data_IF_475453111468
#
_entry.id   IF_475453111468
#
_cell.length_a   1.000
_cell.length_b   1.000
_cell.length_c   1.000
_cell.angle_alpha   90.00
_cell.angle_beta   90.00
_cell.angle_gamma   90.00
#
_symmetry.space_group_name_H-M   'P 1'
#
loop_
_entity.id
_entity.type
_entity.pdbx_description
1 polymer ?
#
# COMPACT_ATOMS: atom_id res chain seq x y z
N UNK A 1 -13.72 -5.00 19.99
CA UNK A 1 -14.64 -3.45 19.44
C UNK A 1 -14.39 -2.68 17.97
N UNK A 2 -13.40 -2.82 17.39
CA UNK A 2 -12.21 -2.36 16.58
C UNK A 2 -13.02 -2.89 15.17
N UNK A 3 -12.88 -4.10 15.19
CA UNK A 3 -13.57 -4.99 14.01
C UNK A 3 -15.12 -4.63 13.72
N UNK A 4 -15.45 -5.20 14.83
CA UNK A 4 -17.10 -4.35 15.09
C UNK A 4 -17.92 -3.00 14.47
N UNK A 5 -16.52 -1.98 14.95
CA UNK A 5 -16.78 -0.40 14.22
C UNK A 5 -16.62 -0.21 13.16
N UNK A 6 -15.54 -1.27 12.04
CA UNK A 6 -14.98 -0.85 11.04
C UNK A 6 -16.08 -1.55 9.70
N UNK A 7 -16.70 -3.25 10.61
CA UNK A 7 -17.14 -3.76 9.61
C UNK A 7 -18.91 -2.59 9.68
N UNK A 8 -19.32 -2.10 10.83
CA UNK A 8 -20.51 -1.33 10.86
C UNK A 8 -20.85 -0.18 10.15
N UNK A 9 -19.27 0.52 10.26
CA UNK A 9 -19.35 1.71 9.70
C UNK A 9 -19.00 1.72 8.48
N UNK A 10 -18.56 0.76 7.30
CA UNK A 10 -18.25 0.21 6.20
C UNK A 10 -19.49 -0.20 5.44
N UNK A 11 -20.56 -0.43 6.48
CA UNK A 11 -21.90 -1.03 6.12
C UNK A 11 -21.55 -2.36 5.37
N UNK A 12 -20.40 -3.39 5.57
CA UNK A 12 -20.21 -4.40 4.76
C UNK A 12 -21.33 -5.62 4.66
N UNK A 13 -21.28 -5.74 3.80
CA UNK A 13 -22.62 -6.70 3.34
C UNK A 13 -22.10 -8.18 3.67
N UNK A 14 -20.40 -8.93 2.81
CA UNK A 14 -20.70 -10.15 3.09
C UNK A 14 -19.04 -9.82 3.48
N UNK A 15 -18.72 -10.63 4.41
CA UNK A 15 -17.38 -11.17 5.08
C UNK A 15 -16.81 -12.04 4.86
N UNK A 16 -14.93 -12.24 4.44
CA UNK A 16 -14.47 -13.26 4.27
C UNK A 16 -13.71 -13.55 5.35
N UNK A 17 -13.86 -14.36 6.10
CA UNK A 17 -13.47 -14.59 7.51
C UNK A 17 -11.95 -15.78 7.22
N UNK A 18 -10.79 -15.86 7.71
CA UNK A 18 -9.73 -16.76 7.84
C UNK A 18 -9.69 -17.15 9.19
N UNK A 19 -9.49 -18.72 9.03
CA UNK A 19 -9.72 -19.50 9.94
C UNK A 19 -9.04 -19.32 11.51
N UNK A 20 -8.38 -18.73 11.80
CA UNK A 20 -7.58 -17.89 12.81
C UNK A 20 -8.73 -16.90 13.23
N UNK A 21 -9.32 -16.26 12.56
CA UNK A 21 -10.09 -15.21 13.16
C UNK A 21 -11.96 -15.61 13.36
N UNK A 22 -12.58 -16.84 13.18
CA UNK A 22 -13.36 -17.91 13.37
C UNK A 22 -14.22 -17.23 14.63
N UNK A 23 -13.16 -17.29 16.03
CA UNK A 23 -14.01 -17.38 17.34
C UNK A 23 -13.83 -16.24 17.46
N UNK A 24 -13.31 -14.85 17.13
CA UNK A 24 -13.55 -13.40 17.12
C UNK A 24 -15.08 -13.41 16.44
N UNK A 25 -14.92 -13.23 15.21
CA UNK A 25 -16.56 -12.95 14.46
C UNK A 25 -17.35 -13.56 15.28
N UNK A 26 -17.39 -14.99 15.40
CA UNK A 26 -18.54 -15.92 16.38
C UNK A 26 -19.18 -14.49 17.40
N UNK A 27 -18.31 -14.36 18.23
CA UNK A 27 -18.54 -13.52 19.47
C UNK A 27 -18.80 -12.03 18.92
N UNK A 28 -18.87 -11.35 17.87
CA UNK A 28 -19.33 -10.19 17.91
C UNK A 28 -20.42 -10.05 16.69
N UNK A 29 -20.42 -11.35 15.76
CA UNK A 29 -21.64 -11.42 14.75
C UNK A 29 -23.03 -10.81 15.14
N UNK A 30 -23.65 -11.12 15.95
CA UNK A 30 -24.90 -10.64 16.80
C UNK A 30 -24.81 -8.76 16.47
N UNK A 31 -23.22 -8.21 16.61
CA UNK A 31 -23.51 -6.71 16.55
C UNK A 31 -23.35 -6.42 14.99
N UNK A 32 -23.10 -7.18 13.94
CA UNK A 32 -23.00 -6.88 12.80
C UNK A 32 -24.12 -6.55 12.15
N UNK A 33 -24.89 -6.19 12.03
CA UNK A 33 -26.35 -5.95 11.42
C UNK A 33 -26.20 -5.71 9.81
N UNK A 34 -25.46 -4.85 9.12
CA UNK A 34 -25.24 -4.80 7.35
C UNK A 34 -24.77 -6.75 7.05
N UNK A 35 -24.26 -7.33 8.07
CA UNK A 35 -23.46 -8.42 7.42
C UNK A 35 -24.87 -9.61 7.31
N UNK A 36 -24.91 -9.97 5.99
CA UNK A 36 -25.73 -10.66 5.33
C UNK A 36 -25.19 -11.89 4.97
N UNK A 37 -23.83 -12.04 4.97
CA UNK A 37 -23.18 -13.59 4.61
C UNK A 37 -21.81 -13.50 5.23
N UNK A 38 -21.49 -14.32 6.15
CA UNK A 38 -19.88 -14.88 6.24
C UNK A 38 -19.45 -16.22 5.32
N UNK A 39 -18.23 -16.05 5.07
CA UNK A 39 -17.17 -17.00 4.04
C UNK A 39 -16.32 -17.22 4.69
N UNK A 40 -15.93 -18.54 5.18
CA UNK A 40 -15.04 -19.05 5.79
C UNK A 40 -14.03 -19.36 4.87
N UNK A 41 -12.41 -18.95 4.83
CA UNK A 41 -11.67 -18.80 4.02
C UNK A 41 -10.31 -19.84 4.74
N UNK A 42 -10.31 -20.94 4.38
CA UNK A 42 -8.87 -21.71 5.06
C UNK A 42 -9.57 -22.97 5.38
N UNK A 43 -10.02 -22.91 6.58
CA UNK A 43 -10.43 -24.39 6.96
C UNK A 43 -12.35 -24.16 7.08
N UNK A 44 -12.97 -25.20 7.43
CA UNK A 44 -14.38 -25.63 7.46
C UNK A 44 -14.56 -24.52 8.39
N UNK A 45 -15.64 -24.07 8.42
CA UNK A 45 -16.78 -23.16 9.50
C UNK A 45 -17.96 -24.31 9.24
N UNK A 46 -18.46 -24.78 10.58
CA UNK A 46 -19.84 -25.27 11.37
C UNK A 46 -21.30 -24.42 10.27
N UNK A 47 -20.99 -23.10 10.17
CA UNK A 47 -22.11 -22.48 9.87
C UNK A 47 -22.39 -21.41 8.56
N UNK A 48 -20.70 -21.58 8.71
CA UNK A 48 -20.60 -20.51 7.12
C UNK A 48 -20.11 -21.79 6.05
N UNK A 49 -20.38 -21.08 4.71
CA UNK A 49 -19.88 -21.63 3.19
C UNK A 49 -18.40 -20.93 3.44
N UNK A 50 -17.67 -22.43 3.30
CA UNK A 50 -16.42 -22.02 2.46
C UNK A 50 -16.56 -21.04 1.08
N UNK A 51 -15.03 -20.45 1.52
CA UNK A 51 -14.70 -19.59 0.10
C UNK A 51 -14.63 -20.45 -1.56
N UNK A 52 -14.38 -21.50 -1.10
CA UNK A 52 -14.10 -22.25 -2.76
C UNK A 52 -15.67 -22.72 -3.22
N UNK A 53 -16.64 -23.15 -1.98
CA UNK A 53 -17.84 -23.55 -2.60
C UNK A 53 -18.71 -22.24 -2.98
N UNK A 54 -18.88 -20.98 -2.43
CA UNK A 54 -19.10 -19.85 -2.31
C UNK A 54 -18.54 -19.48 -4.14
N UNK A 55 -17.02 -19.55 -4.07
CA UNK A 55 -16.72 -19.39 -5.93
C UNK A 55 -16.93 -20.13 -6.75
N UNK A 56 -16.93 -21.37 -6.27
CA UNK A 56 -17.75 -22.25 -7.75
C UNK A 56 -18.61 -22.47 -7.83
N UNK A 57 -19.92 -21.51 -7.05
CA UNK A 57 -21.13 -21.66 -7.34
C UNK A 57 -21.13 -20.30 -8.33
N UNK A 58 -20.55 -19.70 -8.63
CA UNK A 58 -20.50 -18.27 -9.33
C UNK A 58 -20.47 -18.66 -10.75
N UNK A 59 -20.77 -17.81 -11.77
CA UNK A 59 -20.81 -18.25 -13.02
C UNK A 59 -19.27 -17.83 -13.40
N UNK A 60 -18.69 -18.13 -14.27
CA UNK A 60 -17.65 -18.45 -15.57
C UNK A 60 -17.41 -17.72 -16.40
N UNK A 61 -18.57 -16.43 -16.31
CA UNK A 61 -19.13 -15.52 -17.43
C UNK A 61 -18.34 -13.47 -16.60
N UNK A 62 -18.02 -13.12 -17.67
CA UNK A 62 -17.42 -11.20 -16.75
C UNK A 62 -18.98 -10.82 -16.84
N UNK A 63 -19.32 -10.49 -15.67
CA UNK A 63 -20.48 -9.70 -15.78
C UNK A 63 -20.44 -8.36 -16.20
N UNK A 64 -19.61 -7.80 -17.00
CA UNK A 64 -19.53 -6.51 -18.04
C UNK A 64 -19.96 -5.39 -17.12
N UNK A 65 -19.96 -5.16 -15.98
CA UNK A 65 -20.42 -4.14 -15.18
C UNK A 65 -19.73 -3.07 -15.77
N UNK A 66 -20.40 -1.97 -16.21
CA UNK A 66 -19.13 -0.86 -16.56
C UNK A 66 -19.37 0.53 -15.36
N UNK A 67 -18.09 0.46 -15.26
CA UNK A 67 -17.28 1.81 -14.22
C UNK A 67 -17.58 2.77 -14.48
N UNK A 68 -17.81 3.55 -13.23
CA UNK A 68 -17.07 5.22 -13.43
C UNK A 68 -15.46 5.37 -13.44
N UNK A 69 -14.97 6.60 -13.23
CA UNK A 69 -13.67 6.91 -12.69
C UNK A 69 -14.23 6.95 -11.21
N UNK A 70 -15.26 8.22 -10.93
CA UNK A 70 -15.54 8.08 -8.99
C UNK A 70 -16.14 6.51 -8.78
N UNK A 71 -16.00 5.71 -8.95
CA UNK A 71 -16.71 4.49 -8.27
C UNK A 71 -15.31 4.18 -7.26
N UNK A 72 -16.23 4.21 -6.02
CA UNK A 72 -15.22 3.49 -5.13
C UNK A 72 -15.13 1.68 -5.66
N UNK A 73 -13.40 1.92 -5.33
CA UNK A 73 -12.74 0.62 -5.72
C UNK A 73 -12.26 0.27 -4.06
N UNK A 74 -11.50 0.24 -3.28
CA UNK A 74 -11.00 0.65 -2.48
C UNK A 74 -11.55 1.20 -1.28
N UNK A 75 -12.09 1.08 0.39
CA UNK A 75 -12.03 1.44 1.40
C UNK A 75 -10.83 0.94 2.53
N UNK A 76 -9.83 1.77 2.54
CA UNK A 76 -8.88 1.40 3.69
C UNK A 76 -9.01 2.02 4.71
N UNK A 77 -9.24 1.82 6.16
CA UNK A 77 -9.18 2.45 7.18
C UNK A 77 -7.65 2.75 7.67
N UNK A 78 -7.60 3.71 8.45
CA UNK A 78 -6.58 4.70 8.72
C UNK A 78 -7.07 4.83 10.58
N UNK A 79 -5.71 4.53 11.61
CA UNK A 79 -5.50 5.20 12.63
C UNK A 79 -5.85 6.31 12.50
N UNK A 80 -6.97 7.20 12.89
CA UNK A 80 -7.20 8.09 12.83
C UNK A 80 -6.93 9.13 14.12
N UNK A 81 -6.49 10.22 14.33
CA UNK A 81 -5.69 11.19 15.63
C UNK A 81 -6.78 11.20 16.36
N UNK A 82 -8.13 11.09 16.08
CA UNK A 82 -9.71 11.61 16.80
C UNK A 82 -10.13 10.25 17.53
N UNK A 83 -9.07 9.10 17.92
CA UNK A 83 -9.54 8.13 18.40
C UNK A 83 -10.72 6.42 17.48
N UNK A 84 -11.50 6.89 16.85
CA UNK A 84 -11.87 6.33 15.90
C UNK A 84 -10.95 5.93 14.31
N UNK A 85 -10.92 4.58 13.46
CA UNK A 85 -9.98 4.92 12.32
C UNK A 85 -11.19 5.45 11.04
N UNK A 86 -10.95 6.02 10.38
CA UNK A 86 -11.50 6.92 9.37
C UNK A 86 -11.12 5.65 7.64
N UNK A 87 -12.23 5.38 7.32
CA UNK A 87 -12.54 4.86 5.98
C UNK A 87 -11.99 5.67 5.07
N UNK A 88 -10.86 5.80 4.56
CA UNK A 88 -10.44 6.21 3.02
C UNK A 88 -11.04 5.75 1.96
N UNK A 89 -11.71 6.40 1.12
CA UNK A 89 -12.72 6.32 0.29
C UNK A 89 -11.56 6.68 -1.42
N UNK A 90 -10.93 5.26 -2.11
CA UNK A 90 -9.95 5.16 -3.13
C UNK A 90 -11.02 4.85 -4.02
N UNK A 91 -10.80 5.79 -5.20
CA UNK A 91 -11.89 5.50 -6.67
C UNK A 91 -11.00 4.38 -7.91
N UNK A 92 -11.28 4.26 -8.99
CA UNK A 92 -11.22 3.81 -9.72
C UNK A 92 -10.32 4.94 -10.79
N UNK A 93 -10.12 6.44 -10.35
CA UNK A 93 -9.11 7.21 -10.78
C UNK A 93 -8.05 7.36 -10.74
N UNK A 94 -7.97 6.83 -8.89
CA UNK A 94 -6.40 7.09 -7.95
C UNK A 94 -5.85 5.66 -8.63
N UNK A 95 -6.41 4.60 -9.16
CA UNK A 95 -5.63 3.65 -9.33
C UNK A 95 -5.43 3.53 -11.35
N UNK A 96 -6.09 4.69 -11.87
CA UNK A 96 -5.66 4.87 -12.58
C UNK A 96 -4.19 5.83 -12.95
N UNK A 97 -4.41 6.72 -12.02
CA UNK A 97 -2.82 7.38 -11.88
C UNK A 97 -1.50 6.50 -11.63
N UNK A 98 -1.93 5.83 -11.08
CA UNK A 98 -0.91 4.63 -11.03
C UNK A 98 -0.33 3.99 -12.36
N UNK A 99 -1.25 4.07 -13.02
CA UNK A 99 -0.84 3.28 -14.36
C UNK A 99 -0.27 4.16 -15.78
N UNK A 100 -0.70 5.43 -15.29
CA UNK A 100 -0.02 6.67 -15.78
C UNK A 100 1.48 7.13 -15.73
N UNK A 101 2.10 6.44 -14.22
CA UNK A 101 3.50 6.49 -13.64
C UNK A 101 4.00 5.68 -14.26
N UNK A 102 3.65 4.64 -14.35
CA UNK A 102 4.37 3.49 -15.06
C UNK A 102 4.57 3.57 -16.54
N UNK A 103 3.72 3.84 -17.34
CA UNK A 103 3.96 4.09 -18.48
C UNK A 103 4.74 5.96 -18.77
N UNK A 104 5.06 6.49 -17.51
CA UNK A 104 5.87 7.46 -17.70
C UNK A 104 7.52 7.09 -16.96
N UNK A 105 7.68 5.80 -17.45
CA UNK A 105 8.95 5.25 -16.68
C UNK A 105 9.22 4.53 -15.16
N UNK A 106 8.16 5.08 -14.20
CA UNK A 106 8.33 4.35 -12.82
C UNK A 106 8.70 3.80 -12.85
N UNK A 107 9.12 2.75 -12.20
CA UNK A 107 9.70 1.41 -12.29
C UNK A 107 9.39 0.12 -13.72
N UNK A 108 10.39 1.40 -14.43
CA UNK A 108 10.63 0.44 -15.90
C UNK A 108 11.13 -0.62 -15.99
N UNK A 109 12.15 -0.98 -15.21
CA UNK A 109 13.18 -2.35 -15.20
C UNK A 109 12.16 -3.45 -14.60
N UNK A 110 10.99 -3.17 -13.79
CA UNK A 110 10.76 -3.99 -13.07
C UNK A 110 9.81 -4.80 -12.98
N UNK A 111 8.25 -4.27 -12.97
CA UNK A 111 6.47 -4.23 -13.68
C UNK A 111 6.73 -4.57 -14.83
N UNK A 112 6.71 -5.96 -15.34
CA UNK A 112 6.38 -6.29 -16.74
C UNK A 112 6.17 -7.45 -16.70
N UNK A 113 5.28 -7.96 -17.95
CA UNK A 113 4.62 -9.55 -17.91
C UNK A 113 5.75 -10.61 -17.60
N UNK A 114 5.04 -11.45 -17.09
CA UNK A 114 6.20 -12.07 -16.36
C UNK A 114 7.06 -12.44 -15.22
N UNK A 115 6.90 -10.77 -14.71
CA UNK A 115 8.27 -11.04 -13.60
C UNK A 115 7.63 -11.55 -12.66
N UNK A 116 8.55 -11.29 -11.87
CA UNK A 116 8.57 -11.93 -9.96
C UNK A 116 8.33 -10.97 -8.86
N UNK A 117 7.01 -10.43 -8.71
CA UNK A 117 6.77 -9.90 -7.34
C UNK A 117 6.24 -10.22 -6.14
N UNK A 118 7.06 -9.57 -4.77
CA UNK A 118 6.89 -10.61 -3.63
C UNK A 118 6.03 -9.15 -2.79
N UNK A 119 4.88 -9.96 -2.56
CA UNK A 119 3.79 -8.81 -1.67
C UNK A 119 3.85 -9.51 -0.17
N UNK A 120 5.06 -8.85 0.37
CA UNK A 120 4.89 -8.76 2.07
C UNK A 120 4.70 -7.79 2.76
N UNK A 121 4.34 -6.69 2.01
CA UNK A 121 3.15 -5.70 3.12
C UNK A 121 2.21 -6.32 3.60
N UNK A 122 1.29 -6.03 4.48
CA UNK A 122 -0.23 -6.25 4.42
C UNK A 122 -0.83 -5.89 4.06
N UNK A 123 -1.86 -6.74 3.10
CA UNK A 123 -2.90 -6.20 1.89
C UNK A 123 -3.76 -5.27 2.31
N UNK A 124 -4.03 -4.98 3.64
CA UNK A 124 -4.92 -4.11 4.75
C UNK A 124 -4.34 -2.77 4.79
N UNK A 125 -2.92 -2.36 4.09
CA UNK A 125 -2.54 -1.26 4.10
C UNK A 125 -2.04 -1.14 2.56
N UNK A 126 -2.46 0.16 2.16
CA UNK A 126 -2.01 0.65 0.53
C UNK A 126 -0.74 0.56 0.07
N UNK A 127 0.33 -0.21 0.86
CA UNK A 127 1.64 -0.48 0.41
C UNK A 127 1.54 -1.71 -0.11
N UNK A 128 0.64 -3.15 0.60
CA UNK A 128 0.68 -3.95 0.00
C UNK A 128 -0.64 -3.97 -1.02
N UNK A 129 -1.43 -3.60 -1.02
CA UNK A 129 -2.63 -2.99 -1.52
C UNK A 129 -1.63 -2.97 -3.50
N UNK A 130 -1.08 -2.10 -2.89
CA UNK A 130 -0.76 -1.39 -4.77
C UNK A 130 0.42 -2.02 -5.12
N UNK A 131 1.21 -3.08 -4.34
CA UNK A 131 2.36 -4.07 -4.72
C UNK A 131 1.44 -5.15 -5.68
N UNK A 132 0.22 -5.21 -4.34
CA UNK A 132 -0.62 -6.19 -5.32
C UNK A 132 -1.54 -6.26 -6.48
N UNK A 133 -1.85 -5.14 -6.88
CA UNK A 133 -2.27 -4.46 -7.86
C UNK A 133 -1.35 -4.48 -9.50
N UNK A 134 -0.49 -3.77 -8.50
CA UNK A 134 0.67 -4.08 -9.71
C UNK A 134 1.32 -4.84 -10.35
N UNK A 135 1.09 -5.73 -9.61
CA UNK A 135 1.33 -7.32 -10.20
C UNK A 135 0.79 -7.90 -10.90
N UNK A 136 -0.40 -7.61 -10.84
CA UNK A 136 -1.98 -7.83 -11.35
C UNK A 136 -2.16 -7.49 -12.88
N UNK A 137 -1.71 -5.81 -12.79
CA UNK A 137 -2.27 -4.96 -13.72
C UNK A 137 -1.17 -5.24 -14.84
N UNK A 138 0.38 -5.22 -14.47
CA UNK A 138 1.62 -5.90 -15.53
C UNK A 138 1.68 -7.30 -15.78
N UNK A 139 0.66 -8.00 -15.37
CA UNK A 139 0.81 -9.66 -15.57
C UNK A 139 2.32 -10.43 -14.93
N UNK A 140 2.40 -9.79 -13.92
CA UNK A 140 3.54 -10.49 -12.89
C UNK A 140 3.24 -11.90 -11.98
N UNK A 141 4.25 -12.62 -11.70
CA UNK A 141 4.30 -13.54 -10.98
C UNK A 141 4.37 -13.10 -9.76
N UNK A 142 2.74 -13.06 -9.03
CA UNK A 142 2.95 -12.53 -7.65
C UNK A 142 2.89 -13.33 -6.54
N UNK A 143 4.09 -13.13 -5.31
CA UNK A 143 3.96 -14.21 -4.53
C UNK A 143 3.43 -13.45 -3.02
N UNK A 144 2.49 -13.77 -2.48
CA UNK A 144 1.83 -13.12 -1.09
C UNK A 144 2.26 -14.02 -0.23
N UNK A 145 2.94 -13.65 0.79
CA UNK A 145 3.11 -13.78 2.41
C UNK A 145 2.48 -13.37 3.21
N UNK A 146 1.57 -14.23 3.94
CA UNK A 146 0.54 -14.01 5.24
C UNK A 146 1.05 -12.60 6.28
N UNK A 147 2.23 -13.07 6.53
CA UNK A 147 3.24 -11.77 7.51
C UNK A 147 4.48 -11.64 6.98
N UNK A 148 5.28 -10.47 7.76
CA UNK A 148 6.35 -10.00 7.37
C UNK A 148 7.60 -11.19 8.40
N UNK A 149 8.02 -12.37 7.49
CA UNK A 149 8.96 -13.75 7.84
C UNK A 149 10.63 -12.96 6.85
N UNK A 150 11.62 -12.53 7.75
CA UNK A 150 12.19 -11.89 7.69
C UNK A 150 13.33 -13.28 6.52
N UNK A 151 13.27 -14.01 7.40
CA UNK A 151 13.75 -15.36 6.84
C UNK A 151 12.85 -15.81 5.54
N UNK A 152 11.67 -16.67 5.55
CA UNK A 152 11.08 -16.72 4.49
C UNK A 152 11.39 -15.25 3.50
N UNK A 153 11.03 -14.46 3.26
CA UNK A 153 11.68 -13.33 2.62
C UNK A 153 12.77 -13.66 2.17
N UNK A 154 14.20 -13.86 2.37
CA UNK A 154 15.48 -13.91 2.28
C UNK A 154 15.19 -15.51 1.39
N UNK A 155 14.82 -16.93 1.42
CA UNK A 155 14.48 -17.59 0.70
C UNK A 155 13.65 -17.92 -0.38
N UNK A 156 12.57 -16.85 -0.74
CA UNK A 156 12.05 -16.77 -1.57
C UNK A 156 12.43 -15.88 -2.35
N UNK A 157 13.01 -14.59 -2.38
CA UNK A 157 14.11 -13.98 -2.84
C UNK A 157 15.07 -15.03 -4.06
N UNK A 158 15.93 -15.92 -3.35
CA UNK A 158 16.44 -17.07 -4.13
C UNK A 158 15.52 -17.78 -4.80
N UNK A 159 15.29 -18.55 -4.31
CA UNK A 159 13.95 -19.96 -4.71
C UNK A 159 13.03 -19.60 -5.92
N UNK A 160 12.57 -18.41 -5.65
CA UNK A 160 11.53 -17.83 -6.84
C UNK A 160 12.04 -16.71 -7.50
N UNK A 161 13.58 -16.50 -7.45
CA UNK A 161 13.70 -15.06 -8.27
C UNK A 161 12.95 -14.03 -8.23
N UNK A 162 12.59 -13.59 -7.17
CA UNK A 162 12.06 -12.15 -6.97
C UNK A 162 12.55 -10.99 -7.81
N UNK A 163 12.15 -10.25 -8.80
CA UNK A 163 12.42 -9.25 -9.17
C UNK A 163 11.90 -8.01 -8.38
N UNK A 164 10.83 -8.00 -7.77
CA UNK A 164 10.39 -6.93 -7.35
C UNK A 164 9.77 -7.24 -6.01
N UNK A 165 9.85 -5.75 -5.11
CA UNK A 165 9.21 -5.96 -3.93
C UNK A 165 9.35 -4.56 -3.22
N UNK A 166 8.49 -4.33 -2.32
CA UNK A 166 8.05 -3.26 -1.71
C UNK A 166 8.79 -3.40 0.28
N UNK A 167 9.61 -2.96 0.64
CA UNK A 167 10.17 -3.13 1.89
C UNK A 167 9.44 -1.64 2.86
N UNK A 168 9.25 -1.63 3.75
CA UNK A 168 9.32 -0.59 5.03
C UNK A 168 10.75 -1.05 5.56
N UNK A 169 11.29 0.56 6.11
CA UNK A 169 12.57 0.59 6.24
C UNK A 169 12.94 -0.57 7.99
N UNK A 170 12.02 -0.92 8.83
CA UNK A 170 12.29 -1.86 9.21
C UNK A 170 12.27 -3.33 8.78
N UNK A 171 11.57 -3.66 7.73
CA UNK A 171 12.06 -5.16 7.12
C UNK A 171 13.12 -4.80 6.97
N UNK A 172 13.97 -3.71 5.56
CA UNK A 172 15.45 -3.60 5.29
C UNK A 172 16.20 -3.86 6.82
N UNK A 173 15.90 -3.52 7.35
CA UNK A 173 17.02 -3.60 8.82
C UNK A 173 16.72 -4.60 9.24
N UNK A 174 15.81 -5.44 8.92
CA UNK A 174 15.61 -6.94 9.72
C UNK A 174 16.28 -7.66 8.92
N UNK A 175 16.06 -7.67 7.42
CA UNK A 175 16.66 -8.49 6.11
C UNK A 175 18.85 -8.02 6.35
N UNK A 176 18.81 -6.48 6.45
CA UNK A 176 20.54 -6.57 6.58
C UNK A 176 21.38 -6.69 7.52
N UNK A 177 20.30 -7.15 8.80
CA UNK A 177 20.88 -8.26 9.72
C UNK A 177 20.86 -9.41 10.20
N UNK A 178 20.07 -10.11 9.40
CA UNK A 178 19.38 -11.71 9.22
C UNK A 178 21.25 -12.45 8.86
N UNK A 179 21.20 -13.21 10.11
CA UNK A 179 23.02 -14.00 9.69
C UNK A 179 23.12 -15.07 8.41
N UNK A 180 22.23 -14.83 7.39
CA UNK A 180 22.03 -15.64 6.18
C UNK A 180 22.22 -14.42 5.14
N UNK A 181 22.18 -12.71 5.36
CA UNK A 181 22.01 -12.41 4.37
C UNK A 181 23.21 -12.22 3.31
N UNK A 182 24.58 -12.58 3.68
CA UNK A 182 25.51 -12.92 2.79
C UNK A 182 25.35 -13.49 2.18
N UNK A 183 25.15 -15.05 2.12
CA UNK A 183 24.83 -16.43 1.56
C UNK A 183 23.11 -15.89 0.53
N UNK A 184 22.78 -15.59 0.66
CA UNK A 184 21.55 -14.86 -0.27
C UNK A 184 21.76 -14.90 -2.24
N UNK A 185 22.02 -15.36 -2.69
CA UNK A 185 21.86 -14.86 -4.45
C UNK A 185 20.72 -13.53 -4.98
N UNK A 186 21.32 -12.29 -4.40
CA UNK A 186 20.64 -11.21 -4.82
C UNK A 186 19.99 -11.31 -6.34
N UNK A 187 20.77 -11.50 -7.32
CA UNK A 187 21.54 -11.29 -8.60
C UNK A 187 20.09 -11.44 -9.31
N UNK A 188 19.03 -11.57 -8.89
CA UNK A 188 17.31 -12.04 -9.39
C UNK A 188 16.54 -9.97 -8.98
N UNK A 189 17.14 -10.36 -8.10
CA UNK A 189 16.38 -8.58 -7.38
C UNK A 189 16.38 -7.26 -8.20
N UNK A 190 15.83 -6.61 -8.58
CA UNK A 190 15.55 -5.42 -9.66
C UNK A 190 15.72 -4.29 -8.74
N UNK A 191 14.27 -4.35 -8.09
CA UNK A 191 13.50 -3.21 -7.38
C UNK A 191 13.60 -3.47 -6.37
N UNK A 192 14.07 -2.34 -5.31
CA UNK A 192 13.42 -2.10 -4.14
C UNK A 192 12.60 -0.95 -4.34
N UNK A 193 11.25 -1.31 -3.80
CA UNK A 193 10.71 0.07 -3.23
C UNK A 193 10.20 0.20 -2.26
N UNK A 194 11.18 1.49 -0.88
CA UNK A 194 10.69 1.62 0.58
C UNK A 194 10.08 2.94 0.96
N UNK A 195 9.24 3.08 1.98
CA UNK A 195 9.03 3.97 2.16
C UNK A 195 7.91 4.04 3.67
N UNK A 196 6.85 4.74 3.41
CA UNK A 196 6.08 4.48 4.97
C UNK A 196 6.93 5.16 6.35
N UNK A 197 7.82 5.21 6.20
CA UNK A 197 8.56 6.31 7.80
C UNK A 197 9.99 6.06 6.90
N UNK A 198 10.70 7.39 7.72
CA UNK A 198 12.08 7.56 7.61
C UNK A 198 13.00 6.49 7.69
N UNK A 199 14.04 6.14 7.24
CA UNK A 199 14.89 4.88 6.75
C UNK A 199 16.06 5.84 7.60
N UNK A 200 16.84 5.07 8.12
CA UNK A 200 18.85 5.77 8.77
C UNK A 200 19.74 5.81 7.67
N UNK A 201 20.33 6.95 7.29
CA UNK A 201 21.20 6.48 5.90
C UNK A 201 22.13 5.52 6.13
N UNK A 202 23.01 4.86 7.30
CA UNK A 202 23.64 4.00 7.90
C UNK A 202 23.03 2.53 7.12
N UNK A 203 21.75 2.20 7.26
CA UNK A 203 20.65 1.23 7.15
C UNK A 203 20.61 1.41 5.51
N UNK A 204 20.42 2.18 4.88
CA UNK A 204 19.71 1.99 3.93
C UNK A 204 21.49 1.98 2.42
N UNK A 205 22.79 2.73 2.66
CA UNK A 205 23.62 2.60 2.46
C UNK A 205 24.33 1.13 2.47
N UNK A 206 23.64 0.17 3.66
CA UNK A 206 24.21 -1.04 3.70
C UNK A 206 23.25 -2.27 2.88
N UNK A 207 22.46 -1.73 2.88
CA UNK A 207 21.17 -2.50 2.09
C UNK A 207 21.70 -1.95 0.86
N UNK A 208 21.89 -0.95 0.04
CA UNK A 208 22.29 -0.65 -1.43
C UNK A 208 23.51 -1.30 -1.70
N UNK A 209 24.59 -1.61 -0.96
CA UNK A 209 25.45 -2.37 -0.74
C UNK A 209 25.10 -3.87 -1.13
N UNK A 210 24.11 -4.42 0.36
CA UNK A 210 24.38 -5.71 -0.01
C UNK A 210 23.19 -6.49 -0.90
N UNK A 211 22.24 -6.04 -1.74
CA UNK A 211 20.96 -6.18 -2.77
C UNK A 211 21.87 -5.54 -3.86
N UNK A 212 22.44 -4.79 -3.89
CA UNK A 212 22.98 -4.12 -5.51
C UNK A 212 21.94 -4.46 -6.40
N UNK A 213 20.68 -3.64 -6.15
CA UNK A 213 19.69 -3.17 -7.06
C UNK A 213 19.05 -2.04 -7.16
N UNK A 214 18.15 -1.80 -8.08
CA UNK A 214 17.38 -0.49 -7.63
C UNK A 214 16.37 0.01 -6.56
N UNK A 215 16.65 0.98 -6.13
CA UNK A 215 15.93 1.60 -4.64
C UNK A 215 15.38 2.72 -5.28
N UNK A 216 14.08 2.90 -4.71
CA UNK A 216 13.46 3.66 -5.12
C UNK A 216 12.08 4.14 -3.88
N UNK A 217 12.60 5.16 -3.01
CA UNK A 217 12.29 5.93 -1.92
C UNK A 217 10.27 6.41 -2.40
N UNK A 218 9.42 5.84 -1.45
CA UNK A 218 8.37 6.55 -1.85
C UNK A 218 7.88 7.52 -0.61
N UNK A 219 7.04 8.30 -0.63
CA UNK A 219 5.93 9.31 0.49
C UNK A 219 5.10 9.23 -0.26
N UNK A 220 4.21 9.09 0.76
CA UNK A 220 2.44 9.06 0.51
C UNK A 220 1.88 8.50 1.64
N UNK A 221 0.56 8.43 1.43
CA UNK A 221 -0.72 8.42 2.89
C UNK A 221 -1.95 7.49 2.18
N UNK A 222 -2.40 6.64 2.98
CA UNK A 222 -3.64 6.30 2.39
C UNK A 222 -4.37 6.97 1.75
N UNK A 223 -4.65 8.55 2.16
CA UNK A 223 -4.98 9.62 1.35
C UNK A 223 -4.88 10.08 -0.05
N UNK A 224 -3.42 9.61 0.01
CA UNK A 224 -2.96 10.07 -1.24
C UNK A 224 -2.67 8.64 -2.54
N UNK A 225 -3.60 7.40 -2.06
CA UNK A 225 -3.34 6.32 -2.74
C UNK A 225 -1.98 5.67 -2.65
N UNK A 226 -1.31 5.98 -1.81
CA UNK A 226 0.12 5.65 -1.46
C UNK A 226 1.36 6.65 -2.38
N UNK A 227 2.11 6.49 -3.00
CA UNK A 227 3.16 7.15 -3.15
C UNK A 227 2.98 8.83 -4.12
N UNK A 228 3.36 10.01 -3.87
CA UNK A 228 2.89 10.90 -4.57
C UNK A 228 4.39 11.54 -4.30
N UNK A 229 5.58 11.03 -4.21
CA UNK A 229 6.81 11.60 -4.18
C UNK A 229 7.77 10.38 -4.25
N UNK A 230 8.79 10.56 -4.97
CA UNK A 230 9.70 9.24 -5.59
C UNK A 230 11.51 9.85 -5.28
N UNK A 231 12.04 9.51 -4.70
CA UNK A 231 13.44 9.51 -4.85
C UNK A 231 13.78 8.22 -5.50
N UNK A 232 14.47 8.88 -7.01
CA UNK A 232 15.02 7.98 -7.89
C UNK A 232 16.12 7.16 -7.77
N UNK A 233 16.47 6.19 -8.36
CA UNK A 233 17.13 5.04 -7.89
C UNK A 233 19.20 6.00 -8.18
N UNK A 234 18.83 6.94 -9.42
CA UNK A 234 19.96 8.26 -9.18
C UNK A 234 20.27 8.43 -8.62
N UNK A 235 19.53 9.28 -7.70
CA UNK A 235 19.53 9.60 -6.35
C UNK A 235 20.25 9.33 -5.77
N UNK A 236 19.75 8.09 -5.43
CA UNK A 236 20.71 6.95 -4.18
C UNK A 236 21.95 7.15 -3.78
N UNK A 237 22.78 7.58 -5.06
CA UNK A 237 23.85 7.64 -5.20
C UNK A 237 24.48 8.73 -3.28
N UNK A 238 25.40 7.91 -2.54
CA UNK A 238 25.56 9.46 -1.07
C UNK A 238 26.28 10.16 -1.14
N UNK A 239 27.21 10.32 -2.77
CA UNK A 239 27.81 11.89 -2.92
C UNK A 239 26.76 12.75 -2.94
N UNK A 240 25.89 12.24 -3.53
CA UNK A 240 24.36 13.56 -3.73
C UNK A 240 23.80 14.34 -2.75
N UNK A 241 23.88 13.61 -1.54
CA UNK A 241 23.39 14.02 -0.07
C UNK A 241 22.10 14.23 0.05
N UNK A 242 21.37 12.86 -0.88
CA UNK A 242 19.34 13.40 -1.32
C UNK A 242 19.54 11.78 -0.17
N UNK A 243 19.87 10.83 0.28
CA UNK A 243 19.69 10.27 1.07
C UNK A 243 18.29 10.06 2.14
N UNK A 244 18.03 11.33 2.72
CA UNK A 244 17.35 11.50 3.56
C UNK A 244 16.05 12.05 2.82
N UNK A 245 15.88 12.62 1.64
CA UNK A 245 14.92 13.02 0.55
C UNK A 245 13.90 12.10 0.70
N UNK A 246 12.40 12.58 0.89
CA UNK A 246 11.38 11.83 0.14
C UNK A 246 11.26 12.21 -1.08
N UNK A 247 12.36 12.53 -2.20
CA UNK A 247 12.24 12.81 -3.68
C UNK A 247 11.56 14.21 -3.89
N UNK A 248 10.84 13.40 -5.24
CA UNK A 248 10.34 14.84 -6.24
C UNK A 248 9.20 14.33 -6.23
N UNK A 249 8.21 15.65 -6.27
CA UNK A 249 6.80 15.49 -6.77
C UNK A 249 6.49 14.48 -7.83
N UNK A 250 5.55 13.38 -7.91
CA UNK A 250 5.71 11.91 -9.51
C UNK A 250 4.65 13.15 -10.54
N UNK A 251 4.06 12.21 -11.33
CA UNK A 251 3.60 12.52 -12.63
C UNK A 251 2.31 13.18 -11.62
N UNK A 252 1.62 14.36 -12.30
CA UNK A 252 0.14 14.72 -12.10
C UNK A 252 0.32 15.38 -10.45
N UNK A 253 1.60 15.01 -9.87
CA UNK A 253 1.38 15.47 -8.08
C UNK A 253 2.01 16.88 -8.07
N UNK A 254 1.34 18.04 -7.68
CA UNK A 254 1.97 19.00 -7.15
C UNK A 254 1.83 18.98 -5.63
N UNK A 255 3.41 19.54 -5.43
CA UNK A 255 3.24 19.81 -3.78
C UNK A 255 3.59 20.69 -3.32
N UNK A 256 3.43 21.63 -2.14
CA UNK A 256 3.77 22.95 -1.45
C UNK A 256 4.12 22.26 0.43
N UNK A 257 5.09 23.70 0.55
CA UNK A 257 5.07 23.74 1.95
C UNK A 257 4.24 25.12 2.46
N UNK A 258 3.29 24.71 3.41
CA UNK A 258 2.81 25.69 4.23
C UNK A 258 3.02 25.59 5.23
N UNK A 259 3.31 27.09 5.83
CA UNK A 259 2.69 27.63 7.53
C UNK A 259 1.58 27.45 8.22
N UNK A 260 1.26 27.69 9.42
CA UNK A 260 0.47 27.14 10.10
C UNK A 260 -1.03 27.97 9.63
N UNK A 261 -0.55 29.73 8.80
CA UNK A 261 -1.39 30.57 8.70
C UNK A 261 -2.13 29.78 6.87
N UNK A 262 -1.33 29.24 6.65
CA UNK A 262 -1.61 29.06 5.00
C UNK A 262 -0.61 29.69 4.33
N UNK A 263 0.43 30.07 4.34
CA UNK A 263 1.35 30.67 3.37
C UNK A 263 2.21 29.79 3.27
N UNK A 264 2.31 29.85 1.40
CA UNK A 264 3.62 28.88 0.96
C UNK A 264 4.66 29.35 1.60
N UNK A 265 5.93 28.53 2.12
CA UNK A 265 6.99 29.00 2.79
C UNK A 265 7.97 28.89 1.17
N UNK A 266 9.02 29.27 1.45
CA UNK A 266 10.23 29.46 0.70
C UNK A 266 11.07 28.17 0.88
N UNK A 267 12.04 27.65 -0.25
CA UNK A 267 12.60 26.70 0.08
C UNK A 267 13.80 26.48 1.23
N UNK A 268 13.66 24.96 1.67
CA UNK A 268 14.66 25.54 2.91
C UNK A 268 14.08 25.66 4.14
N UNK A 269 12.39 26.27 4.53
CA UNK A 269 11.28 26.11 5.72
C UNK A 269 11.09 25.47 5.81
N UNK A 270 10.57 25.10 7.16
CA UNK A 270 9.80 24.14 7.66
C UNK A 270 8.31 24.20 7.55
N UNK A 271 7.63 23.16 7.10
CA UNK A 271 6.13 23.68 7.34
C UNK A 271 5.35 22.19 6.82
N UNK A 272 3.71 22.19 6.87
CA UNK A 272 3.25 20.79 6.57
C UNK A 272 3.38 20.77 5.09
N UNK A 273 3.21 19.66 4.91
CA UNK A 273 3.12 19.17 2.95
C UNK A 273 1.74 19.37 2.53
N UNK A 274 1.62 19.71 1.83
CA UNK A 274 0.03 19.94 1.17
C UNK A 274 0.37 19.32 -0.25
N UNK A 275 -0.72 18.53 -0.63
CA UNK A 275 -0.95 17.46 -2.16
C UNK A 275 -1.96 17.79 -2.85
N UNK A 276 -1.88 17.91 -3.85
CA UNK A 276 -2.81 17.76 -5.14
C UNK A 276 -2.35 16.78 -6.12
N UNK A 277 -3.38 16.01 -6.20
CA UNK A 277 -3.25 14.77 -7.09
C UNK A 277 -4.54 14.07 -7.54
N UNK A 278 -4.00 13.33 -8.94
CA UNK A 278 -5.31 12.68 -9.04
C UNK A 278 -5.26 11.51 -8.01
N UNK A 279 -4.26 10.95 -7.71
CA UNK A 279 -3.89 10.07 -6.52
C UNK A 279 -4.60 10.37 -5.25
N UNK A 280 -4.82 11.54 -4.96
CA UNK A 280 -6.01 12.15 -3.67
C UNK A 280 -7.30 11.58 -3.54
N UNK A 281 -7.81 10.68 -2.41
CA UNK A 281 -8.98 10.22 -1.96
C UNK A 281 -10.54 10.60 -2.07
N UNK A 282 -11.24 10.44 -2.60
CA UNK A 282 -12.70 10.86 -2.82
C UNK A 282 -12.92 11.79 -1.01
N UNK A 283 -12.31 11.21 0.13
CA UNK A 283 -12.78 11.45 0.91
C UNK A 283 -13.09 10.76 2.03
N UNK A 284 -13.37 10.68 3.40
CA UNK A 284 -13.27 9.90 4.37
C UNK A 284 -14.86 9.38 4.56
N UNK A 285 -15.63 8.03 4.35
CA UNK A 285 -16.09 7.34 4.20
C UNK A 285 -17.42 7.89 5.24
N UNK A 286 -18.83 8.36 5.31
CA UNK A 286 -19.65 9.00 6.57
C UNK A 286 -18.95 9.85 7.43
N UNK A 287 -18.24 10.64 6.93
CA UNK A 287 -17.26 11.38 7.47
C UNK A 287 -17.10 13.17 6.98
N UNK A 288 -17.87 13.54 5.98
CA UNK A 288 -17.57 15.01 5.44
C UNK A 288 -17.18 16.00 5.99
N UNK A 289 -17.20 16.04 7.58
CA UNK A 289 -16.39 16.83 8.48
C UNK A 289 -14.59 16.89 8.06
N UNK A 290 -14.60 15.80 8.35
CA UNK A 290 -13.43 15.24 8.60
C UNK A 290 -12.44 15.22 7.10
N UNK A 291 -13.07 15.55 5.95
CA UNK A 291 -12.87 15.49 4.88
C UNK A 291 -12.71 16.52 4.33
N UNK A 292 -13.71 17.31 4.53
CA UNK A 292 -13.41 19.22 4.48
C UNK A 292 -12.81 19.51 5.50
N UNK A 293 -12.42 19.38 6.21
CA UNK A 293 -10.98 19.54 7.05
C UNK A 293 -9.78 18.61 6.42
N UNK A 294 -9.11 17.69 5.90
CA UNK A 294 -7.93 17.60 5.33
C UNK A 294 -8.36 17.93 3.62
N UNK A 295 -9.17 18.45 2.97
CA UNK A 295 -9.00 18.63 2.08
C UNK A 295 -9.59 20.02 1.76
N UNK A 296 -8.74 20.82 1.21
CA UNK A 296 -9.41 22.59 1.20
C UNK A 296 -9.13 22.89 -0.28
N UNK A 297 -10.32 23.32 -1.11
CA UNK A 297 -9.71 23.17 -2.83
C UNK A 297 -8.61 22.51 -3.54
N UNK A 298 -8.74 21.25 -3.44
CA UNK A 298 -8.27 20.01 -4.07
C UNK A 298 -6.95 19.78 -3.43
N UNK A 299 -6.21 20.71 -2.40
CA UNK A 299 -5.34 20.08 -1.89
C UNK A 299 -5.72 19.53 -0.65
N UNK A 300 -4.67 18.20 -0.55
CA UNK A 300 -5.26 17.65 0.96
C UNK A 300 -3.88 17.81 1.79
N UNK A 301 -4.21 18.40 2.86
CA UNK A 301 -3.26 18.59 4.29
C UNK A 301 -2.82 17.60 4.53
N UNK A 302 -1.43 17.10 4.32
CA UNK A 302 -1.13 15.48 4.96
C UNK A 302 -0.90 15.49 6.48
N UNK A 303 -0.90 16.35 7.45
CA UNK A 303 -0.32 16.80 8.29
C UNK A 303 1.02 15.98 9.12
N UNK A 304 2.10 16.02 8.43
CA UNK A 304 3.39 15.99 8.31
C UNK A 304 4.14 17.07 7.85
#
# INVERSE_FOLDING_TARGET
PEVAFIVNDSKSEVLFVGSEFFGLIEQIKDELPHVKKIIAVGDVHEEWETFTEWRDAQKDEDPFIETQPEDDVIQLYTSGTTGHPKGVQLTNNNFSSANIMAKQGYYRQSFRELSVNLVCMPVFHVAGTNMGLAGYVFGCKSIIIPEVDPTLILELIEKEKIENTLFVPAVILFLIQHPEVNNVDWSSLKTVVYGASPIAQDTLEKAIEIMDCEFWQVYGLTETNGAVTFLSPEDHDPSKNKLRSCGKPGYGAEIKIEDENGNELAVGEVGEIIIKSDNNMKGYWNNPEATEESVVDGWFYSGD
#
